data_IF_735933095692
#
_entry.id   IF_735933095692
#
_cell.length_a   1.000
_cell.length_b   1.000
_cell.length_c   1.000
_cell.angle_alpha   90.00
_cell.angle_beta   90.00
_cell.angle_gamma   90.00
#
_symmetry.space_group_name_H-M   'P 1'
#
loop_
_entity.id
_entity.type
_entity.pdbx_description
1 polymer ?
#
# COMPACT_ATOMS: atom_id res chain seq x y z
N UNK A 1 -51.57 -14.93 -8.47
CA UNK A 1 -50.82 -14.51 -9.56
C UNK A 1 -49.93 -13.13 -8.15
N UNK A 2 -50.25 -12.77 -7.59
CA UNK A 2 -49.57 -11.51 -6.71
C UNK A 2 -48.32 -11.75 -6.03
N UNK A 3 -48.26 -13.27 -5.27
CA UNK A 3 -47.52 -13.62 -4.94
C UNK A 3 -46.31 -14.08 -5.51
N UNK A 4 -46.61 -14.67 -6.56
CA UNK A 4 -45.69 -15.09 -7.64
C UNK A 4 -44.79 -13.99 -8.26
N UNK A 5 -45.39 -12.65 -8.14
CA UNK A 5 -44.26 -11.94 -8.57
C UNK A 5 -43.92 -10.92 -7.33
N UNK A 6 -44.45 -11.43 -6.11
CA UNK A 6 -43.42 -10.31 -4.81
C UNK A 6 -41.90 -11.19 -4.64
N UNK A 7 -42.67 -12.93 -4.57
CA UNK A 7 -41.35 -13.74 -4.89
C UNK A 7 -40.31 -13.54 -5.87
N UNK A 8 -40.69 -13.05 -6.63
CA UNK A 8 -39.76 -13.24 -8.35
C UNK A 8 -39.55 -11.57 -7.93
N UNK A 9 -39.70 -10.87 -7.32
CA UNK A 9 -38.93 -9.77 -7.07
C UNK A 9 -38.21 -9.63 -6.23
N UNK A 10 -38.13 -9.96 -5.27
CA UNK A 10 -37.38 -10.54 -4.34
C UNK A 10 -36.43 -11.32 -4.47
N UNK A 11 -36.18 -12.42 -5.01
CA UNK A 11 -35.23 -12.99 -5.97
C UNK A 11 -34.23 -11.80 -6.74
N UNK A 12 -34.42 -11.48 -7.24
CA UNK A 12 -33.79 -10.14 -8.43
C UNK A 12 -32.85 -9.45 -7.14
N UNK A 13 -33.56 -8.87 -6.56
CA UNK A 13 -33.25 -7.92 -5.54
C UNK A 13 -31.61 -8.47 -4.61
N UNK A 14 -31.76 -9.53 -4.46
CA UNK A 14 -30.51 -10.86 -3.78
C UNK A 14 -29.18 -11.27 -4.62
N UNK A 15 -29.75 -10.81 -6.31
CA UNK A 15 -28.47 -10.54 -7.12
C UNK A 15 -27.44 -9.52 -6.85
N UNK A 16 -28.25 -8.29 -7.05
CA UNK A 16 -27.55 -7.01 -7.16
C UNK A 16 -27.09 -6.72 -5.26
N UNK A 17 -27.01 -7.11 -4.66
CA UNK A 17 -26.40 -6.99 -2.96
C UNK A 17 -25.08 -7.43 -3.32
N UNK A 18 -24.43 -8.35 -4.11
CA UNK A 18 -23.20 -8.56 -4.20
C UNK A 18 -22.31 -7.77 -4.98
N UNK A 19 -22.15 -6.78 -5.16
CA UNK A 19 -21.03 -6.27 -5.32
C UNK A 19 -20.76 -4.77 -4.45
N UNK A 20 -19.67 -5.73 -3.35
CA UNK A 20 -19.02 -5.06 -2.64
C UNK A 20 -17.53 -4.55 -3.52
N UNK A 21 -17.53 -3.31 -3.63
CA UNK A 21 -16.94 -2.42 -4.18
C UNK A 21 -15.67 -2.59 -3.37
N UNK A 22 -14.38 -3.73 -3.60
CA UNK A 22 -13.39 -3.94 -3.50
C UNK A 22 -12.50 -2.32 -2.78
N UNK A 23 -12.85 -1.69 -1.54
CA UNK A 23 -12.78 -0.52 -0.97
C UNK A 23 -11.19 -0.55 -0.60
N UNK A 24 -10.77 -1.57 -1.21
CA UNK A 24 -8.95 -1.85 -0.66
C UNK A 24 -8.36 -1.41 -2.43
N UNK A 25 -8.79 -0.90 -3.30
CA UNK A 25 -8.00 -0.66 -4.45
C UNK A 25 -7.40 0.45 -4.41
N UNK A 26 -6.90 1.27 -3.16
CA UNK A 26 -6.51 2.28 -3.00
C UNK A 26 -4.79 1.45 -2.32
N UNK A 27 -4.68 0.65 -2.06
CA UNK A 27 -3.62 0.32 -1.44
C UNK A 27 -2.48 -0.41 -2.08
N UNK A 28 -2.88 -1.35 -3.37
CA UNK A 28 -1.83 -2.01 -3.98
C UNK A 28 -0.95 -0.80 -5.06
N UNK A 29 -0.14 -1.23 -5.20
CA UNK A 29 0.73 -0.11 -6.23
C UNK A 29 1.86 0.11 -5.78
N UNK A 30 3.21 0.78 -7.06
CA UNK A 30 4.04 1.41 -6.52
C UNK A 30 4.62 2.47 -6.03
N UNK A 31 5.53 2.91 -5.08
CA UNK A 31 5.18 3.70 -4.11
C UNK A 31 6.72 4.37 -4.57
N UNK A 32 7.16 5.73 -4.31
CA UNK A 32 8.39 5.84 -4.20
C UNK A 32 8.76 7.27 -3.59
N UNK A 33 10.08 7.10 -3.19
CA UNK A 33 10.40 8.26 -1.83
C UNK A 33 12.24 8.65 -2.73
N UNK A 34 11.95 9.77 -2.92
CA UNK A 34 13.24 10.27 -2.69
C UNK A 34 14.09 11.14 -1.71
N UNK A 35 15.02 10.66 -0.78
CA UNK A 35 15.73 11.66 0.09
C UNK A 35 16.92 11.22 -0.03
N UNK A 36 17.50 13.17 0.38
CA UNK A 36 18.73 13.57 0.03
C UNK A 36 18.90 14.00 1.40
N UNK A 37 20.33 14.27 2.68
CA UNK A 37 20.55 14.68 3.73
C UNK A 37 21.81 14.55 3.57
N UNK A 38 22.63 15.21 4.67
CA UNK A 38 24.31 15.32 5.01
C UNK A 38 24.84 13.85 4.80
N UNK A 39 24.11 12.53 5.38
CA UNK A 39 24.89 11.74 5.15
C UNK A 39 24.69 10.22 4.41
N UNK A 40 23.28 10.61 3.29
CA UNK A 40 22.94 9.73 1.90
C UNK A 40 22.40 10.13 1.33
N UNK A 41 22.06 9.76 -0.02
CA UNK A 41 21.31 10.29 -1.46
C UNK A 41 20.38 8.83 -1.26
N UNK A 42 19.41 8.55 -1.17
CA UNK A 42 18.40 7.34 -1.07
C UNK A 42 17.39 7.49 -2.51
N UNK A 43 17.09 6.41 -2.91
CA UNK A 43 15.65 6.20 -4.12
C UNK A 43 15.08 4.79 -3.17
N UNK A 44 13.73 4.96 -3.07
CA UNK A 44 13.60 4.16 -2.62
C UNK A 44 11.75 4.00 -2.87
N UNK A 45 11.71 2.53 -3.06
CA UNK A 45 10.50 2.17 -4.03
C UNK A 45 9.93 0.79 -3.38
N UNK A 46 8.35 0.76 -3.37
CA UNK A 46 7.97 -0.12 -2.43
C UNK A 46 6.92 -0.64 -3.59
N UNK A 47 6.83 -2.01 -3.51
CA UNK A 47 5.75 -2.64 -4.50
C UNK A 47 4.75 -3.01 -3.48
N UNK A 48 3.38 -3.06 -3.47
CA UNK A 48 2.35 -3.37 -2.58
C UNK A 48 1.40 -4.12 -3.63
N UNK A 49 1.08 -5.21 -3.35
CA UNK A 49 0.22 -6.33 -3.81
C UNK A 49 -0.59 -6.73 -2.64
N UNK A 50 -2.18 -6.85 -3.60
CA UNK A 50 -2.61 -7.65 -2.60
C UNK A 50 -2.84 -8.98 -2.35
N UNK A 51 -2.93 -9.69 -1.12
CA UNK A 51 -2.86 -11.16 -0.99
C UNK A 51 -4.44 -11.66 -0.64
N UNK A 52 -4.30 -12.83 -0.54
CA UNK A 52 -5.46 -13.18 0.44
C UNK A 52 -6.21 -12.55 1.57
N UNK A 53 -7.61 -12.08 1.61
CA UNK A 53 -8.52 -11.27 2.57
C UNK A 53 -7.61 -10.09 2.38
N UNK A 54 -7.52 -9.83 4.28
CA UNK A 54 -6.71 -8.55 4.11
C UNK A 54 -5.28 -8.35 4.22
N UNK A 55 -4.69 -9.34 3.57
CA UNK A 55 -2.84 -9.74 3.63
C UNK A 55 -2.41 -8.49 2.51
N UNK A 56 -1.87 -7.87 2.18
CA UNK A 56 -0.54 -7.34 1.46
C UNK A 56 0.81 -8.17 1.97
N UNK A 57 1.46 -8.33 0.85
CA UNK A 57 3.07 -8.46 0.35
C UNK A 57 3.60 -6.91 -0.11
N UNK A 58 4.81 -6.67 0.58
CA UNK A 58 5.18 -5.59 0.19
C UNK A 58 7.30 -5.65 -0.34
N UNK A 59 7.10 -5.52 -1.40
CA UNK A 59 8.91 -5.66 -1.75
C UNK A 59 9.41 -4.25 -2.13
N UNK A 60 10.22 -4.08 -0.74
CA UNK A 60 11.21 -2.56 -0.35
C UNK A 60 12.37 -2.69 -1.58
N UNK A 61 12.32 -1.75 -2.48
CA UNK A 61 13.79 -1.75 -2.72
C UNK A 61 14.63 -0.23 -2.69
N UNK A 62 15.82 -0.55 -1.91
CA UNK A 62 16.33 0.83 -2.15
C UNK A 62 17.45 0.99 -2.76
N UNK A 63 17.99 2.02 -3.26
CA UNK A 63 19.25 2.14 -3.89
C UNK A 63 19.30 3.59 -3.28
N UNK A 64 21.42 3.44 -2.13
CA UNK A 64 21.54 4.70 -1.67
C UNK A 64 22.82 4.79 -2.11
N UNK A 65 23.49 5.82 -1.66
CA UNK A 65 24.64 6.07 -1.72
C UNK A 65 25.46 7.00 -0.44
N UNK A 66 26.55 6.73 0.48
CA UNK A 66 26.69 7.34 1.71
C UNK A 66 27.55 8.60 1.37
N UNK A 67 27.35 9.90 1.85
CA UNK A 67 28.40 10.75 1.41
C UNK A 67 29.46 10.73 3.06
N UNK A 68 30.49 11.02 2.65
CA UNK A 68 31.51 10.95 3.46
C UNK A 68 32.64 12.07 3.10
N UNK A 69 33.22 13.14 4.25
CA UNK A 69 33.90 14.08 3.34
C UNK A 69 33.13 14.84 2.32
N UNK A 70 31.83 15.01 2.31
CA UNK A 70 31.20 15.63 1.21
C UNK A 70 31.48 15.50 -0.17
N UNK A 71 31.68 13.91 -0.19
CA UNK A 71 31.84 12.79 -1.25
C UNK A 71 30.77 11.35 -1.70
N UNK A 72 29.89 12.10 -2.81
CA UNK A 72 28.96 10.68 -2.53
C UNK A 72 29.69 9.49 -2.70
N UNK A 73 29.86 8.40 -2.41
CA UNK A 73 30.50 7.36 -2.29
C UNK A 73 29.52 6.38 -3.37
N UNK A 74 29.93 4.89 -3.57
CA UNK A 74 29.45 3.90 -4.57
C UNK A 74 27.61 3.57 -4.19
N UNK A 75 26.80 3.40 -5.29
CA UNK A 75 25.36 3.03 -5.47
C UNK A 75 25.88 1.94 -4.61
N UNK A 76 24.76 1.58 -3.37
CA UNK A 76 24.67 0.18 -2.86
C UNK A 76 23.16 0.02 -3.04
N UNK A 77 22.46 -1.25 -2.78
CA UNK A 77 21.38 -1.26 -2.86
C UNK A 77 21.02 -2.70 -2.08
N UNK A 78 19.99 -2.09 -1.20
CA UNK A 78 18.93 -3.13 -0.64
C UNK A 78 17.51 -3.46 -0.65
N UNK A 79 17.06 -4.53 -0.23
CA UNK A 79 15.75 -5.51 -0.97
C UNK A 79 15.63 -5.98 0.71
N UNK A 80 13.89 -5.64 0.61
CA UNK A 80 13.14 -6.31 1.66
C UNK A 80 12.05 -6.86 1.31
N UNK A 81 11.29 -7.71 1.80
CA UNK A 81 10.33 -8.69 1.64
C UNK A 81 8.93 -8.36 3.11
N UNK A 82 8.35 -7.61 2.98
CA UNK A 82 7.43 -7.44 4.19
C UNK A 82 5.67 -8.40 3.90
N UNK A 83 5.44 -8.59 4.75
CA UNK A 83 3.80 -8.87 4.98
C UNK A 83 3.27 -7.83 5.72
N UNK A 84 1.84 -7.88 5.50
CA UNK A 84 1.50 -6.64 5.99
C UNK A 84 -0.16 -7.05 6.11
N UNK A 85 -1.04 -6.52 7.16
CA UNK A 85 -2.49 -6.89 7.24
C UNK A 85 -2.79 -5.44 7.52
N UNK A 86 -3.99 -5.19 6.54
CA UNK A 86 -4.82 -3.69 6.21
C UNK A 86 -5.80 -3.70 7.72
N UNK A 87 -6.07 -2.97 8.32
CA UNK A 87 -6.93 -3.05 9.44
C UNK A 87 -7.98 -1.79 8.48
N UNK A 88 -8.87 -1.91 7.98
CA UNK A 88 -10.21 -1.19 7.27
C UNK A 88 -11.01 -0.22 7.74
N UNK A 89 -11.17 -0.60 9.44
CA UNK A 89 -11.54 0.58 9.83
C UNK A 89 -10.71 2.05 10.07
N UNK A 90 -9.49 1.86 9.93
CA UNK A 90 -8.50 3.32 10.13
C UNK A 90 -7.40 3.27 8.87
N UNK A 91 -7.73 2.07 7.85
CA UNK A 91 -6.88 2.62 6.67
C UNK A 91 -5.45 2.38 6.73
N UNK A 92 -5.01 1.75 8.07
CA UNK A 92 -3.69 1.09 8.42
C UNK A 92 -3.67 -0.13 8.06
N UNK A 93 -2.09 -0.33 7.32
CA UNK A 93 -1.50 -1.36 6.69
C UNK A 93 -0.48 -1.63 7.56
N UNK A 94 -0.84 -2.36 8.77
CA UNK A 94 0.65 -3.10 9.87
C UNK A 94 1.05 -3.87 9.05
N UNK A 95 2.85 -3.37 8.97
CA UNK A 95 3.60 -4.87 8.46
C UNK A 95 3.85 -6.09 9.74
N UNK A 96 3.68 -7.05 9.29
CA UNK A 96 4.09 -8.21 10.86
C UNK A 96 5.27 -8.42 11.38
N UNK A 97 6.57 -8.24 10.73
CA UNK A 97 7.93 -8.73 11.89
C UNK A 97 8.05 -7.38 12.49
N UNK A 98 7.90 -6.42 12.21
CA UNK A 98 8.63 -5.27 12.58
C UNK A 98 7.48 -3.84 13.31
N UNK A 99 6.09 -4.40 12.94
CA UNK A 99 5.17 -3.93 13.81
C UNK A 99 5.15 -2.24 12.77
N UNK A 100 5.25 -2.05 11.20
CA UNK A 100 6.19 -0.94 10.65
C UNK A 100 4.50 -0.20 10.26
N UNK A 101 3.84 0.60 10.80
CA UNK A 101 2.16 1.54 10.22
C UNK A 101 2.72 2.45 9.09
N UNK A 102 1.86 1.61 7.87
CA UNK A 102 1.92 2.29 6.66
C UNK A 102 0.20 2.91 6.39
N UNK A 103 0.29 4.41 6.16
CA UNK A 103 -0.94 5.28 6.80
C UNK A 103 -1.02 5.88 4.67
N UNK A 104 -2.44 5.77 4.65
CA UNK A 104 -2.72 5.52 2.96
C UNK A 104 -3.52 6.97 3.11
N UNK A 105 -2.82 8.04 2.33
CA UNK A 105 -3.36 9.14 1.80
C UNK A 105 -4.16 8.83 0.74
N UNK A 106 -5.41 8.34 0.27
CA UNK A 106 -6.14 8.31 -1.30
C UNK A 106 -6.14 9.26 -2.25
N UNK A 107 -6.70 10.63 -1.52
CA UNK A 107 -7.26 12.07 -2.36
C UNK A 107 -5.42 12.34 -2.98
N UNK A 108 -4.21 12.05 -2.21
CA UNK A 108 -2.89 12.66 -2.41
C UNK A 108 -2.16 11.73 -3.33
N UNK A 109 -2.76 10.62 -3.58
CA UNK A 109 -1.78 9.49 -3.51
C UNK A 109 -0.43 9.23 -3.20
N UNK A 110 -0.42 9.40 -1.78
CA UNK A 110 0.79 9.22 -0.85
C UNK A 110 0.13 7.85 0.38
N UNK A 111 1.67 8.17 0.43
CA UNK A 111 1.82 6.79 1.51
C UNK A 111 2.81 7.34 2.73
N UNK A 112 2.48 7.13 3.98
CA UNK A 112 3.23 7.48 4.87
C UNK A 112 3.54 6.40 5.93
N UNK A 113 5.18 6.24 6.26
CA UNK A 113 6.06 5.38 7.06
C UNK A 113 6.55 5.60 7.64
N UNK A 114 6.48 6.14 8.91
CA UNK A 114 7.03 6.91 10.04
C UNK A 114 6.89 8.22 9.65
N UNK A 115 8.57 9.36 9.40
CA UNK A 115 8.48 10.27 8.97
C UNK A 115 8.42 10.44 7.18
N UNK A 116 8.90 9.47 6.75
CA UNK A 116 8.54 8.61 5.03
C UNK A 116 7.83 9.27 4.44
N UNK A 117 7.59 10.41 3.17
CA UNK A 117 6.65 10.45 2.19
C UNK A 117 6.65 9.91 1.36
N UNK A 118 6.20 8.51 0.99
CA UNK A 118 5.96 7.89 -0.80
C UNK A 118 4.84 8.18 -1.67
N UNK A 119 4.83 8.74 -2.62
CA UNK A 119 4.06 8.94 -3.82
C UNK A 119 3.90 7.63 -4.45
N UNK A 120 2.70 7.53 -4.68
CA UNK A 120 1.99 6.56 -5.28
C UNK A 120 2.47 6.90 -7.29
N UNK A 121 2.84 5.93 -8.01
CA UNK A 121 2.79 6.29 -9.12
C UNK A 121 1.64 5.96 -9.96
N UNK A 122 0.68 6.88 -10.83
CA UNK A 122 0.05 6.40 -11.79
C UNK A 122 -0.41 5.14 -12.45
#
# INVERSE_FOLDING_TARGET
>A
MKIKIILTMLSFAVLIACNTKDNRSFVPGIYINNTSGNYSIADDTLNIQASVGNRFTIERKTGFNLIRNGKKEKREHETESWNAILDEKIGVLTETKRGKSLIFYPDSNMLMIGKRVYKKLN
#
